data_IF_437445943025
#
_entry.id   IF_437445943025
#
_cell.length_a   1.000
_cell.length_b   1.000
_cell.length_c   1.000
_cell.angle_alpha   90.00
_cell.angle_beta   90.00
_cell.angle_gamma   90.00
#
_symmetry.space_group_name_H-M   'P 1'
#
loop_
_entity.id
_entity.type
_entity.pdbx_description
1 polymer ?
#
# COMPACT_ATOMS: atom_id res chain seq x y z
N UNK A 1 -7.82 -4.58 13.57
CA UNK A 1 -6.10 -4.59 12.94
C UNK A 1 -5.74 -4.55 14.32
N UNK A 2 -4.68 -4.80 14.42
CA UNK A 2 -3.71 -4.44 15.33
C UNK A 2 -3.12 -3.17 14.82
N UNK A 3 -3.87 -1.71 15.29
CA UNK A 3 -3.00 -0.46 15.19
C UNK A 3 -1.35 -0.91 15.08
N UNK A 4 -0.80 -0.60 14.01
CA UNK A 4 0.75 -1.11 14.22
C UNK A 4 0.70 0.74 15.02
N UNK A 5 2.04 0.38 15.88
CA UNK A 5 2.55 1.44 16.80
C UNK A 5 2.96 2.24 15.84
N UNK A 6 3.65 2.56 15.08
CA UNK A 6 3.84 3.47 13.87
C UNK A 6 3.10 4.70 13.82
N UNK A 7 1.60 4.24 13.31
CA UNK A 7 0.82 5.55 13.35
C UNK A 7 0.23 6.02 13.97
N UNK A 8 0.30 5.31 15.54
CA UNK A 8 -0.42 5.88 17.09
C UNK A 8 0.90 6.78 17.32
N UNK A 9 2.08 6.69 17.24
CA UNK A 9 3.36 7.50 17.11
C UNK A 9 3.32 9.21 16.99
N UNK A 10 2.52 9.19 15.91
CA UNK A 10 2.21 10.37 15.35
C UNK A 10 2.09 11.63 15.97
N UNK A 11 2.60 12.25 16.06
CA UNK A 11 1.64 13.71 16.83
C UNK A 11 0.91 14.36 16.25
N UNK A 12 0.84 14.58 15.07
CA UNK A 12 -0.64 15.41 14.46
C UNK A 12 -2.14 14.60 14.79
N UNK A 13 -3.02 15.29 14.49
CA UNK A 13 -4.39 15.07 14.59
C UNK A 13 -4.80 14.29 13.18
N UNK A 14 -4.77 12.52 14.56
CA UNK A 14 -5.65 11.53 13.70
C UNK A 14 -7.22 11.79 13.38
N UNK A 15 -7.69 11.16 12.41
CA UNK A 15 -9.12 10.72 11.41
C UNK A 15 -9.24 9.64 11.27
N UNK A 16 -10.14 8.96 11.81
CA UNK A 16 -10.06 7.55 11.79
C UNK A 16 -11.80 7.62 10.81
N UNK A 17 -11.39 6.62 9.56
CA UNK A 17 -12.73 6.13 9.00
C UNK A 17 -13.08 4.29 9.19
N UNK A 18 -13.89 3.41 9.30
CA UNK A 18 -14.11 2.33 8.71
C UNK A 18 -13.92 1.97 7.70
N UNK A 19 -13.43 0.62 7.86
CA UNK A 19 -13.06 -0.48 6.61
C UNK A 19 -13.81 0.10 4.94
N UNK A 20 -12.54 0.69 4.34
CA UNK A 20 -13.55 0.82 3.01
C UNK A 20 -14.94 1.33 2.97
N UNK A 21 -15.13 2.63 3.61
CA UNK A 21 -15.91 3.69 3.97
C UNK A 21 -15.69 4.60 3.54
N UNK A 22 -15.98 4.77 2.29
CA UNK A 22 -15.70 5.94 1.58
C UNK A 22 -16.64 7.51 1.52
N UNK A 23 -17.88 6.89 2.17
CA UNK A 23 -18.39 8.61 2.71
C UNK A 23 -18.23 8.75 4.20
N UNK A 24 -17.34 7.69 4.82
CA UNK A 24 -16.60 7.77 5.90
C UNK A 24 -15.42 8.56 6.01
N UNK A 25 -14.48 7.99 4.73
CA UNK A 25 -13.63 8.94 4.72
C UNK A 25 -13.76 10.51 3.72
N UNK A 26 -14.68 10.94 3.08
CA UNK A 26 -15.05 11.58 2.86
C UNK A 26 -15.67 12.95 3.85
N UNK A 27 -16.06 12.43 4.84
CA UNK A 27 -16.65 13.11 6.42
C UNK A 27 -15.68 13.65 7.44
N UNK A 28 -14.54 12.60 7.00
CA UNK A 28 -13.05 12.65 8.10
C UNK A 28 -12.45 13.99 6.84
N UNK A 29 -12.21 14.00 5.32
CA UNK A 29 -11.65 14.38 4.79
C UNK A 29 -11.87 16.10 4.77
N UNK A 30 -13.58 16.65 5.05
CA UNK A 30 -13.56 17.83 4.97
C UNK A 30 -13.57 18.76 6.83
N UNK A 31 -13.37 17.15 7.73
CA UNK A 31 -12.81 18.32 9.26
C UNK A 31 -11.00 17.88 8.58
N UNK A 32 -10.31 17.21 8.47
CA UNK A 32 -9.39 17.13 8.26
C UNK A 32 -8.41 18.45 7.51
N UNK A 33 -9.35 18.93 6.48
CA UNK A 33 -8.96 20.08 5.43
C UNK A 33 -9.49 21.04 6.29
N UNK A 34 -10.59 21.22 7.29
CA UNK A 34 -10.76 22.50 8.12
C UNK A 34 -9.87 22.75 8.95
N UNK A 35 -9.68 22.10 9.76
CA UNK A 35 -8.04 22.01 10.38
C UNK A 35 -6.94 22.28 9.89
N UNK A 36 -6.48 21.78 8.78
CA UNK A 36 -5.41 21.76 8.06
C UNK A 36 -4.90 23.27 7.96
N UNK A 37 -6.38 23.83 7.00
CA UNK A 37 -6.48 25.21 6.80
C UNK A 37 -6.07 26.18 8.11
N UNK A 38 -7.08 25.59 8.60
CA UNK A 38 -6.29 26.80 10.02
C UNK A 38 -5.04 26.47 10.75
N UNK A 39 -4.54 25.68 10.74
CA UNK A 39 -2.78 25.60 11.42
C UNK A 39 -1.87 25.65 10.23
N UNK A 40 -2.53 25.79 9.20
CA UNK A 40 -1.40 26.21 7.85
C UNK A 40 -0.74 24.31 7.47
N UNK A 41 -1.29 23.69 7.71
CA UNK A 41 -0.69 22.26 7.30
C UNK A 41 -1.28 21.48 6.44
N UNK A 42 -0.97 20.09 6.48
CA UNK A 42 -1.20 19.16 5.22
C UNK A 42 -2.29 18.11 6.08
N UNK A 43 -2.42 17.60 4.64
CA UNK A 43 -3.21 16.18 5.11
C UNK A 43 -2.90 15.27 4.35
N UNK A 44 -2.74 14.10 5.47
CA UNK A 44 -1.94 12.63 4.82
C UNK A 44 -3.25 11.74 4.90
N UNK A 45 -3.70 10.87 3.28
CA UNK A 45 -4.38 9.72 3.75
C UNK A 45 -3.91 8.49 3.64
N UNK A 46 -4.02 7.82 4.37
CA UNK A 46 -2.99 6.41 4.80
C UNK A 46 -4.31 5.18 4.70
N UNK A 47 -3.71 4.55 3.49
CA UNK A 47 -4.65 3.54 3.42
C UNK A 47 -3.94 2.28 3.20
N UNK A 48 -3.99 0.59 2.77
CA UNK A 48 -3.44 -0.29 1.99
C UNK A 48 -3.94 -0.80 0.86
N UNK A 49 -3.26 -1.20 -0.10
CA UNK A 49 -3.49 -1.31 -1.21
C UNK A 49 -4.35 -2.70 -1.19
N UNK A 50 -4.07 -3.89 -0.56
CA UNK A 50 -4.32 -5.33 -0.21
C UNK A 50 -4.33 -5.62 1.13
N UNK A 51 -5.42 -5.41 1.86
CA UNK A 51 -5.60 -5.62 3.60
C UNK A 51 -5.48 -7.11 3.65
N UNK A 52 -4.47 -7.47 4.12
CA UNK A 52 -3.50 -8.52 4.94
C UNK A 52 -4.49 -9.54 5.21
N UNK A 53 -5.40 -9.20 6.21
CA UNK A 53 -5.98 -10.37 7.32
C UNK A 53 -7.83 -10.15 6.70
N UNK A 54 -8.30 -9.48 5.66
CA UNK A 54 -10.15 -9.77 5.12
C UNK A 54 -9.13 -10.34 3.69
N UNK A 55 -8.10 -9.95 2.92
CA UNK A 55 -7.57 -10.13 1.26
C UNK A 55 -8.56 -9.56 0.43
N UNK A 56 -8.82 -7.86 0.89
CA UNK A 56 -10.13 -7.59 0.01
C UNK A 56 -8.99 -6.26 -0.68
N UNK A 57 -9.28 -5.53 -1.32
CA UNK A 57 -9.08 -4.09 -1.65
C UNK A 57 -9.47 -2.78 -1.36
N UNK A 58 -8.21 -2.31 -0.88
CA UNK A 58 -8.20 -0.98 -1.33
C UNK A 58 -9.29 -0.09 -2.11
N UNK A 59 -10.02 0.75 -1.55
CA UNK A 59 -11.01 1.50 -2.96
C UNK A 59 -9.96 2.72 -3.21
N UNK A 60 -9.13 2.87 -3.58
CA UNK A 60 -7.69 3.42 -4.19
C UNK A 60 -8.63 4.58 -5.19
N UNK A 61 -9.07 3.54 -5.87
CA UNK A 61 -9.78 4.75 -7.25
C UNK A 61 -11.11 5.78 -6.92
N UNK A 62 -11.44 5.21 -5.76
CA UNK A 62 -12.71 5.92 -5.04
C UNK A 62 -11.81 7.32 -4.40
N UNK A 63 -11.07 6.80 -3.48
CA UNK A 63 -9.67 7.78 -3.17
C UNK A 63 -8.89 8.64 -4.19
N UNK A 64 -8.85 8.12 -4.62
CA UNK A 64 -7.74 9.11 -5.77
C UNK A 64 -9.14 9.94 -6.26
N UNK A 65 -10.52 9.94 -6.56
CA UNK A 65 -11.74 10.26 -6.89
C UNK A 65 -11.44 12.20 -6.02
N UNK A 66 -11.74 11.60 -4.95
CA UNK A 66 -11.40 12.54 -4.03
C UNK A 66 -10.48 13.54 -3.93
N UNK A 67 -9.47 13.99 -4.41
CA UNK A 67 -8.81 14.40 -4.75
C UNK A 67 -9.11 15.69 -5.77
N UNK A 68 -10.22 15.75 -6.48
CA UNK A 68 -11.08 16.69 -6.92
C UNK A 68 -11.52 17.44 -6.06
N UNK A 69 -11.89 16.97 -4.76
CA UNK A 69 -12.93 18.18 -4.11
C UNK A 69 -11.87 18.45 -2.40
N UNK A 70 -11.01 17.45 -2.74
CA UNK A 70 -9.93 17.80 -0.94
C UNK A 70 -8.41 17.45 -1.44
N UNK A 71 -7.82 18.71 -0.52
CA UNK A 71 -6.39 18.74 -1.02
C UNK A 71 -5.41 17.71 0.32
N UNK A 72 -5.22 16.24 -0.16
CA UNK A 72 -4.38 15.71 0.07
C UNK A 72 -3.53 14.65 -0.14
N UNK A 73 -2.13 14.59 0.27
CA UNK A 73 -1.31 13.21 -0.20
C UNK A 73 -1.96 11.84 0.65
N UNK A 74 -1.52 10.82 -0.85
CA UNK A 74 -1.69 9.40 -0.28
C UNK A 74 -0.81 8.79 -0.49
N UNK A 75 -0.87 8.25 0.68
CA UNK A 75 0.33 6.85 0.76
C UNK A 75 -0.75 5.68 0.96
N UNK A 76 -0.10 5.00 0.49
CA UNK A 76 -0.17 3.59 0.13
C UNK A 76 1.11 2.64 0.45
N UNK A 77 0.37 1.56 1.58
CA UNK A 77 0.65 0.79 2.34
C UNK A 77 0.49 -0.82 1.10
N UNK A 78 0.94 -0.82 0.25
CA UNK A 78 1.08 -1.80 -1.01
C UNK A 78 1.76 -3.26 -0.57
N UNK A 79 2.30 -3.79 0.43
CA UNK A 79 2.77 -4.50 1.35
C UNK A 79 2.51 -6.05 0.72
N UNK A 80 1.67 -6.28 0.26
CA UNK A 80 0.50 -7.33 -0.12
C UNK A 80 0.28 -7.11 -1.43
N UNK A 81 0.10 -6.08 -2.46
CA UNK A 81 -0.48 -6.17 -3.61
C UNK A 81 0.94 -5.87 -4.75
N UNK A 82 1.92 -5.42 -4.10
CA UNK A 82 3.21 -5.37 -4.88
C UNK A 82 3.98 -6.81 -5.28
N UNK A 83 4.04 -7.24 -6.63
CA UNK A 83 4.59 -8.46 -6.80
C UNK A 83 3.03 -8.98 -7.23
N UNK A 84 2.11 -9.22 -7.06
CA UNK A 84 0.99 -10.02 -7.11
C UNK A 84 0.00 -9.42 -8.16
N UNK A 85 -0.30 -7.87 -7.63
CA UNK A 85 -1.61 -7.04 -8.31
C UNK A 85 -1.24 -6.67 -9.61
N UNK A 86 -2.00 -6.02 -10.43
CA UNK A 86 -1.52 -5.69 -11.32
C UNK A 86 -0.67 -6.51 -12.75
N UNK A 87 -1.05 -5.46 -13.94
CA UNK A 87 -0.57 -6.52 -15.10
C UNK A 87 1.07 -6.74 -15.28
N UNK A 88 1.61 -5.72 -14.69
CA UNK A 88 3.12 -6.09 -14.45
C UNK A 88 3.60 -6.59 -13.24
N UNK A 89 2.68 -6.29 -11.75
CA UNK A 89 3.02 -6.69 -10.68
C UNK A 89 3.19 -5.54 -9.71
N UNK A 90 3.32 -4.13 -10.35
CA UNK A 90 3.70 -3.44 -10.03
C UNK A 90 3.17 -2.82 -8.70
N UNK A 91 1.68 -3.48 -8.27
CA UNK A 91 0.63 -3.01 -7.11
C UNK A 91 -0.98 -2.93 -7.45
N UNK A 92 -1.32 -2.47 -6.37
CA UNK A 92 -2.74 -2.54 -6.44
C UNK A 92 -3.25 -1.65 -7.22
N UNK A 93 -2.07 0.28 -7.10
CA UNK A 93 -2.20 1.09 -7.77
C UNK A 93 -2.38 0.94 -9.33
N UNK A 94 -1.58 -0.13 -9.94
CA UNK A 94 -1.50 -0.53 -11.36
C UNK A 94 -2.71 -1.27 -11.77
N UNK A 95 -2.99 -2.16 -10.62
CA UNK A 95 -4.60 -2.74 -11.16
C UNK A 95 -5.98 -2.28 -11.19
N UNK A 96 -6.31 -1.02 -10.69
CA UNK A 96 -6.96 -0.17 -10.57
C UNK A 96 -6.79 1.41 -11.46
N UNK A 97 -5.60 1.31 -12.26
CA UNK A 97 -5.19 1.93 -12.73
C UNK A 97 -5.26 3.42 -12.68
N UNK A 98 -4.68 3.45 -11.02
CA UNK A 98 -4.24 4.51 -10.66
C UNK A 98 -3.09 5.12 -9.92
N UNK A 99 -1.82 4.32 -10.47
CA UNK A 99 -0.54 4.05 -9.71
C UNK A 99 -0.05 5.75 -9.84
N UNK A 100 -0.42 6.24 -10.23
CA UNK A 100 0.52 7.85 -11.05
C UNK A 100 -0.25 8.52 -9.72
N UNK A 101 -1.12 8.47 -9.16
CA UNK A 101 -1.74 9.41 -8.22
C UNK A 101 -1.88 8.93 -6.79
N UNK A 102 -0.55 7.88 -6.62
CA UNK A 102 0.00 7.64 -4.98
C UNK A 102 0.85 8.65 -5.03
N UNK A 103 1.09 9.48 -4.17
CA UNK A 103 1.51 10.09 -4.15
C UNK A 103 3.05 9.81 -3.08
N UNK A 104 2.77 8.48 -2.35
CA UNK A 104 4.08 7.90 -1.52
C UNK A 104 3.28 6.10 -1.55
N UNK A 105 4.02 5.80 -2.41
CA UNK A 105 4.22 3.95 -2.02
C UNK A 105 5.13 3.37 -1.55
N UNK A 106 4.35 2.53 -0.57
CA UNK A 106 5.43 1.38 0.22
C UNK A 106 5.40 0.15 -0.18
N UNK A 107 6.46 -0.44 -0.44
CA UNK A 107 6.00 -1.90 -0.39
C UNK A 107 7.02 -2.90 0.61
N UNK A 108 6.97 -4.22 0.64
CA UNK A 108 8.22 -4.83 1.38
C UNK A 108 8.61 -6.07 0.41
N UNK A 109 9.76 -6.04 0.67
CA UNK A 109 10.85 -7.55 0.33
C UNK A 109 10.38 -8.88 0.89
N UNK A 110 9.54 -8.49 2.18
CA UNK A 110 9.54 -9.82 3.11
C UNK A 110 8.46 -10.89 2.66
N UNK A 111 7.30 -10.83 1.43
CA UNK A 111 6.22 -11.11 1.10
C UNK A 111 6.37 -11.43 -0.56
N UNK A 112 5.75 -11.41 -1.51
CA UNK A 112 6.13 -11.20 -3.06
C UNK A 112 7.64 -11.60 -3.21
N UNK A 113 8.59 -10.75 -2.68
CA UNK A 113 10.11 -10.82 -3.08
C UNK A 113 10.74 -11.64 -2.19
N UNK A 114 10.19 -12.29 -0.85
CA UNK A 114 10.63 -13.28 -0.48
C UNK A 114 12.13 -12.80 0.32
N UNK A 115 12.05 -11.61 0.61
CA UNK A 115 13.54 -11.18 1.00
C UNK A 115 13.26 -10.36 2.73
N UNK A 116 14.11 -9.68 2.94
CA UNK A 116 14.06 -8.54 4.02
C UNK A 116 14.50 -7.08 3.84
N UNK A 117 13.69 -6.53 4.26
CA UNK A 117 13.94 -4.75 4.03
C UNK A 117 12.24 -4.61 3.21
N UNK A 118 12.16 -2.98 2.93
CA UNK A 118 11.28 -2.39 2.34
C UNK A 118 11.95 -1.25 1.52
N UNK A 119 10.31 -0.98 0.96
CA UNK A 119 11.04 0.39 0.18
C UNK A 119 10.01 1.54 0.16
N UNK A 120 10.53 2.60 -0.16
CA UNK A 120 9.47 3.99 -0.10
C UNK A 120 9.46 4.40 -1.80
N UNK A 121 8.83 4.72 -2.37
CA UNK A 121 8.89 4.96 -3.61
C UNK A 121 7.83 6.49 -3.78
N UNK A 122 8.72 7.71 -4.08
CA UNK A 122 7.73 9.26 -4.10
C UNK A 122 8.60 10.28 -4.53
N UNK A 123 8.02 11.36 -4.58
CA UNK A 123 9.30 12.82 -4.99
C UNK A 123 9.88 12.66 -4.48
N UNK A 124 11.48 13.48 -5.17
CA UNK A 124 12.70 13.52 -4.82
C UNK A 124 12.68 14.56 -3.78
N UNK A 125 11.66 15.41 -3.52
CA UNK A 125 11.47 16.35 -2.44
C UNK A 125 11.45 15.34 -1.02
N UNK A 126 10.17 14.86 -1.22
CA UNK A 126 9.79 13.94 -0.17
C UNK A 126 11.31 12.87 0.51
N UNK A 127 11.79 12.12 -0.49
CA UNK A 127 12.95 11.68 -1.09
C UNK A 127 13.45 11.99 0.29
N UNK A 128 14.04 13.43 -0.29
CA UNK A 128 15.19 13.69 0.51
C UNK A 128 14.38 14.75 1.76
N UNK A 129 13.63 15.01 2.52
CA UNK A 129 13.00 14.76 3.14
C UNK A 129 13.44 13.14 3.68
N UNK A 130 13.15 12.74 3.47
CA UNK A 130 12.85 11.24 4.56
C UNK A 130 14.28 10.75 5.06
N UNK A 131 14.91 11.02 3.96
CA UNK A 131 16.41 10.61 4.33
C UNK A 131 17.10 11.06 5.75
N UNK A 132 16.55 12.38 5.63
CA UNK A 132 17.06 13.35 7.09
C UNK A 132 16.16 13.03 8.55
N UNK A 133 14.50 12.41 8.09
CA UNK A 133 14.02 12.92 9.18
C UNK A 133 13.61 11.26 9.52
N UNK A 134 13.74 10.37 8.70
CA UNK A 134 12.85 9.15 9.33
C UNK A 134 14.20 8.26 9.87
N UNK A 135 13.75 7.94 11.25
CA UNK A 135 14.67 7.43 12.18
C UNK A 135 15.01 5.84 11.75
N UNK A 136 13.53 5.46 11.71
CA UNK A 136 14.70 4.00 10.61
C UNK A 136 15.38 3.79 9.69
N UNK A 137 15.28 5.04 8.94
CA UNK A 137 16.23 5.04 7.70
C UNK A 137 17.81 5.87 8.53
N UNK A 138 17.68 6.12 9.87
CA UNK A 138 18.45 7.01 10.36
C UNK A 138 19.61 6.16 11.44
N UNK A 139 18.96 5.32 11.77
CA UNK A 139 19.13 4.38 12.91
C UNK A 139 19.20 2.64 12.57
N UNK A 140 18.16 2.81 11.74
CA UNK A 140 18.97 1.41 11.15
C UNK A 140 20.43 1.11 10.17
N UNK A 141 20.76 -0.48 10.64
CA UNK A 141 21.89 -0.22 9.45
C UNK A 141 21.52 -0.78 8.10
N UNK A 142 22.34 -0.39 7.08
CA UNK A 142 21.71 -0.90 5.37
C UNK A 142 21.67 -1.91 5.31
N UNK A 143 20.30 -2.35 4.51
CA UNK A 143 20.49 -3.25 3.78
C UNK A 143 21.90 -4.46 3.52
N UNK A 144 22.47 -6.03 3.77
CA UNK A 144 23.59 -6.65 3.56
C UNK A 144 23.58 -6.57 1.73
N UNK A 145 24.41 -6.07 1.25
CA UNK A 145 24.74 -6.70 -0.75
C UNK A 145 24.36 -7.51 -0.82
N UNK A 146 24.02 -8.37 -0.44
CA UNK A 146 23.47 -9.59 -0.86
C UNK A 146 21.84 -9.52 -1.06
N UNK A 147 21.46 -9.39 -0.11
CA UNK A 147 20.06 -8.91 -0.14
C UNK A 147 19.29 -7.85 -0.91
N UNK A 148 20.39 -6.61 -1.21
CA UNK A 148 20.04 -5.86 -2.52
C UNK A 148 20.21 -6.47 -3.76
N UNK A 149 21.47 -6.81 -4.17
CA UNK A 149 21.01 -8.32 -5.20
C UNK A 149 20.43 -8.71 -5.67
N UNK A 150 20.07 -9.66 -4.04
CA UNK A 150 18.75 -10.71 -4.49
C UNK A 150 17.28 -9.71 -4.79
N UNK A 151 16.72 -9.03 -3.87
CA UNK A 151 16.12 -7.83 -4.70
C UNK A 151 15.79 -7.29 -6.04
N UNK A 152 17.15 -7.26 -6.75
CA UNK A 152 17.44 -6.29 -7.63
C UNK A 152 16.98 -8.11 -9.01
N UNK A 153 17.71 -9.15 -8.75
CA UNK A 153 17.24 -10.22 -9.35
C UNK A 153 15.95 -10.54 -9.17
N UNK A 154 15.14 -10.26 -8.30
CA UNK A 154 13.57 -10.40 -8.13
C UNK A 154 12.71 -10.31 -8.91
N UNK A 155 13.36 -8.66 -8.73
CA UNK A 155 12.83 -7.30 -9.69
C UNK A 155 12.44 -7.64 -11.18
N UNK A 156 13.95 -8.55 -11.41
CA UNK A 156 13.81 -8.57 -12.84
C UNK A 156 13.47 -9.55 -13.39
N UNK A 157 13.26 -10.69 -13.01
CA UNK A 157 12.31 -11.90 -12.51
C UNK A 157 10.89 -11.42 -12.61
N UNK A 158 10.46 -10.74 -11.64
CA UNK A 158 8.92 -9.97 -11.81
C UNK A 158 8.61 -9.46 -12.98
N UNK A 159 9.68 -8.62 -13.87
CA UNK A 159 9.47 -7.71 -15.12
C UNK A 159 9.55 -9.25 -16.43
N UNK A 160 10.36 -9.77 -16.13
CA UNK A 160 10.68 -10.78 -17.36
C UNK A 160 10.00 -12.46 -17.61
N UNK A 161 9.36 -12.36 -16.27
CA UNK A 161 9.22 -14.08 -16.29
C UNK A 161 7.65 -13.59 -15.50
N UNK A 162 6.64 -13.16 -16.26
CA UNK A 162 5.32 -13.08 -15.77
C UNK A 162 4.72 -14.04 -15.73
N UNK A 163 4.85 -15.44 -16.21
CA UNK A 163 4.00 -16.83 -15.91
C UNK A 163 4.33 -17.32 -14.29
N UNK A 164 5.54 -16.79 -13.52
CA UNK A 164 5.53 -17.02 -11.76
C UNK A 164 4.34 -16.50 -11.40
N UNK A 165 4.01 -15.16 -11.51
CA UNK A 165 2.79 -14.54 -11.02
C UNK A 165 1.06 -14.96 -12.14
N UNK A 166 1.20 -15.02 -13.43
CA UNK A 166 0.19 -15.91 -13.99
C UNK A 166 -0.37 -17.51 -13.01
N UNK A 167 0.88 -18.28 -12.99
CA UNK A 167 0.46 -19.75 -11.96
C UNK A 167 -0.22 -19.06 -10.41
N UNK A 168 0.91 -18.51 -9.76
CA UNK A 168 0.39 -17.65 -8.22
C UNK A 168 -1.30 -17.82 -8.26
N UNK A 169 -1.71 -16.75 -9.24
CA UNK A 169 -3.41 -16.65 -9.56
C UNK A 169 -4.12 -17.84 -10.09
N UNK A 170 -3.34 -18.34 -11.15
CA UNK A 170 -4.24 -20.02 -11.10
C UNK A 170 -4.28 -20.87 -9.63
N UNK A 171 -3.02 -21.10 -9.09
CA UNK A 171 -3.66 -21.81 -7.59
C UNK A 171 -4.39 -20.71 -6.77
N UNK A 172 -3.92 -19.63 -6.75
CA UNK A 172 -5.08 -19.05 -5.96
C UNK A 172 -6.87 -19.07 -6.32
N UNK A 173 -6.74 -18.85 -7.39
CA UNK A 173 -8.31 -19.13 -7.72
C UNK A 173 -8.89 -20.84 -8.00
N UNK A 174 -8.24 -21.87 -8.25
CA UNK A 174 -8.37 -23.32 -7.60
C UNK A 174 -8.65 -23.34 -6.62
N UNK A 175 -7.52 -22.63 -5.56
CA UNK A 175 -8.33 -22.67 -4.01
C UNK A 175 -9.11 -22.06 -3.66
N UNK A 176 -9.79 -20.80 -4.08
CA UNK A 176 -10.70 -20.07 -3.03
C UNK A 176 -12.11 -20.65 -3.92
N UNK A 177 -12.03 -20.94 -4.96
CA UNK A 177 -12.79 -21.91 -6.11
C UNK A 177 -13.25 -23.23 -5.04
N UNK A 178 -11.97 -24.27 -4.71
CA UNK A 178 -12.14 -25.22 -4.24
C UNK A 178 -13.23 -25.14 -2.36
N UNK A 179 -12.74 -23.68 -2.15
CA UNK A 179 -12.97 -23.84 -0.80
C UNK A 179 -14.76 -23.25 -0.69
N UNK A 180 -14.94 -22.62 -1.66
CA UNK A 180 -16.44 -21.90 -1.83
C UNK A 180 -17.26 -23.09 -1.91
N UNK A 181 -16.78 -24.11 -3.08
CA UNK A 181 -17.59 -25.66 -3.50
C UNK A 181 -17.81 -26.36 -2.56
N UNK A 182 -16.67 -26.17 -1.07
CA UNK A 182 -16.94 -26.90 -0.01
C UNK A 182 -17.45 -26.25 1.38
N UNK A 183 -18.52 -24.62 1.00
CA UNK A 183 -19.29 -24.54 1.51
C UNK A 183 -17.90 -23.22 2.89
N UNK A 184 -16.98 -23.58 2.70
CA UNK A 184 -16.19 -22.65 3.50
C UNK A 184 -16.48 -20.75 3.06
N UNK A 185 -16.45 -20.40 4.24
CA UNK A 185 -16.70 -18.99 4.34
C UNK A 185 -15.36 -18.30 4.22
N UNK A 186 -15.27 -17.59 2.60
CA UNK A 186 -13.74 -16.95 2.68
C UNK A 186 -13.84 -15.45 2.76
N UNK A 187 -15.30 -15.15 2.74
CA UNK A 187 -15.34 -13.68 2.93
C UNK A 187 -15.50 -13.13 1.40
N UNK A 188 -14.78 -11.52 0.93
CA UNK A 188 -14.95 -10.93 -0.54
C UNK A 188 -13.93 -10.88 -0.62
N UNK A 189 -12.69 -12.08 -0.59
CA UNK A 189 -11.33 -12.07 -0.85
C UNK A 189 -11.12 -11.74 -2.01
N UNK A 190 -9.97 -10.69 -2.43
CA UNK A 190 -9.96 -10.72 -4.03
C UNK A 190 -8.24 -11.07 -4.08
N UNK A 191 -7.53 -11.30 -3.40
CA UNK A 191 -6.62 -11.88 -3.41
C UNK A 191 -5.81 -13.03 -2.43
#
# INVERSE_FOLDING_TARGET
>A
FPYTTLFRSHMGKRFVFPHNDMEGLRKQLQRATALADKQNGGVLVITEGVFGMPGDLGKLDEIVAMKRDFKFRLLVDDAHGFGTMGKTGAGTGEHLGVQDQIDVFFATFAKSMAGIGAFVATEEEIIAYLKYNMRSQIFAKSLPMPMVFGALKRLELLKTKPQYKAKLWEITRALQNGLRKNGFNIGNTNS
#
